data_IF_951475659471
#
_entry.id   IF_951475659471
#
_cell.length_a   1.000
_cell.length_b   1.000
_cell.length_c   1.000
_cell.angle_alpha   90.00
_cell.angle_beta   90.00
_cell.angle_gamma   90.00
#
_symmetry.space_group_name_H-M   'P 1'
#
loop_
_entity.id
_entity.type
_entity.pdbx_description
1 polymer ?
#
# COMPACT_ATOMS: atom_id res chain seq x y z
N UNK A 1 4.41 1.39 -5.12
CA UNK A 1 3.81 0.40 -5.03
C UNK A 1 2.45 -0.08 -5.87
N UNK A 2 2.91 -0.90 -7.10
CA UNK A 2 1.86 -1.26 -8.00
C UNK A 2 0.66 -1.47 -7.37
N UNK A 3 -0.05 -1.09 -7.84
CA UNK A 3 -1.46 -1.88 -7.40
C UNK A 3 -1.79 -2.89 -8.62
N UNK A 4 -1.52 -3.69 -8.94
CA UNK A 4 -1.00 -4.82 -9.73
C UNK A 4 -1.84 -6.35 -8.34
N UNK A 5 -2.46 -7.07 -9.27
CA UNK A 5 -2.90 -7.95 -8.89
C UNK A 5 -3.22 -8.98 -9.96
N UNK A 6 -3.44 -10.38 -9.47
CA UNK A 6 -4.77 -11.44 -10.56
C UNK A 6 -6.16 -10.90 -10.75
N UNK A 7 -6.71 -10.66 -12.17
CA UNK A 7 -8.04 -10.37 -12.60
C UNK A 7 -8.85 -11.23 -11.43
N UNK A 8 -8.96 -12.49 -10.84
CA UNK A 8 -9.67 -12.92 -10.20
C UNK A 8 -10.35 -12.36 -8.74
N UNK A 9 -8.80 -11.86 -8.00
CA UNK A 9 -8.62 -10.59 -7.35
C UNK A 9 -9.69 -9.57 -6.80
N UNK A 10 -9.43 -8.83 -7.96
CA UNK A 10 -10.11 -7.32 -8.57
C UNK A 10 -11.60 -7.79 -8.69
N UNK A 11 -12.13 -9.07 -9.29
CA UNK A 11 -13.47 -9.70 -9.48
C UNK A 11 -14.05 -9.83 -8.26
N UNK A 12 -13.93 -10.59 -7.08
CA UNK A 12 -13.53 -10.44 -5.68
C UNK A 12 -14.10 -9.21 -5.20
N UNK A 13 -12.96 -8.16 -5.58
CA UNK A 13 -13.10 -6.86 -4.76
C UNK A 13 -14.53 -6.10 -5.40
N UNK A 14 -14.87 -6.15 -6.74
CA UNK A 14 -15.92 -5.62 -7.78
C UNK A 14 -17.04 -6.37 -6.74
N UNK A 15 -17.27 -7.45 -6.82
CA UNK A 15 -18.36 -8.15 -6.71
C UNK A 15 -19.00 -7.54 -5.33
N UNK A 16 -17.72 -7.76 -4.30
CA UNK A 16 -18.40 -7.02 -3.06
C UNK A 16 -18.66 -5.65 -2.79
N UNK A 17 -17.95 -5.06 -3.65
CA UNK A 17 -18.75 -3.31 -4.05
C UNK A 17 -19.79 -3.52 -4.78
N UNK A 18 -20.55 -4.16 -5.28
CA UNK A 18 -21.51 -4.03 -6.27
C UNK A 18 -22.58 -3.60 -5.92
N UNK A 19 -23.13 -4.13 -4.98
CA UNK A 19 -24.08 -3.12 -3.62
C UNK A 19 -24.26 -2.35 -3.06
N UNK A 20 -23.10 -1.42 -2.76
CA UNK A 20 -23.07 -0.41 -2.38
C UNK A 20 -23.60 0.56 -3.04
N UNK A 21 -24.62 1.45 -2.36
CA UNK A 21 -25.16 3.02 -2.85
C UNK A 21 -23.80 3.86 -3.88
N UNK A 22 -23.10 3.93 -2.80
CA UNK A 22 -21.70 4.87 -3.03
C UNK A 22 -20.48 4.43 -2.64
N UNK A 23 -19.47 4.47 -3.75
CA UNK A 23 -18.26 3.60 -3.19
C UNK A 23 -17.22 5.10 -3.40
N UNK A 24 -16.35 5.18 -2.34
CA UNK A 24 -14.92 5.87 -1.93
C UNK A 24 -13.83 5.25 -2.26
N UNK A 25 -13.01 5.93 -3.33
CA UNK A 25 -12.16 4.98 -4.03
C UNK A 25 -10.73 5.85 -3.84
N UNK A 26 -9.68 5.50 -2.96
CA UNK A 26 -8.30 5.83 -3.58
C UNK A 26 -7.68 6.32 -4.96
N UNK A 27 -7.55 7.34 -5.51
CA UNK A 27 -7.06 7.69 -6.49
C UNK A 27 -5.29 6.34 -6.69
N UNK A 28 -5.73 5.87 -7.65
CA UNK A 28 -4.10 5.26 -8.46
C UNK A 28 -3.96 6.20 -9.50
N UNK A 29 -2.78 7.15 -8.91
CA UNK A 29 -2.20 8.05 -10.06
C UNK A 29 -1.96 7.31 -11.31
N UNK A 30 -2.79 7.55 -12.08
CA UNK A 30 -3.33 6.83 -13.68
C UNK A 30 -2.51 7.77 -14.05
N UNK A 31 -1.46 8.91 -14.20
CA UNK A 31 -1.13 9.67 -14.63
C UNK A 31 0.39 10.04 -14.41
N UNK A 32 0.86 9.45 -13.05
CA UNK A 32 2.70 8.97 -12.65
C UNK A 32 2.69 8.77 -13.95
N UNK A 33 3.60 9.27 -14.66
CA UNK A 33 5.18 9.22 -15.59
C UNK A 33 6.11 7.87 -14.27
N UNK A 34 5.70 6.53 -14.70
CA UNK A 34 6.83 5.81 -14.17
C UNK A 34 7.99 6.82 -15.26
N UNK A 35 8.50 7.69 -14.40
CA UNK A 35 10.26 8.01 -14.25
C UNK A 35 10.73 6.70 -13.58
N UNK A 36 11.25 5.83 -14.92
CA UNK A 36 11.84 4.78 -14.61
C UNK A 36 13.42 5.35 -13.29
N UNK A 37 13.21 5.00 -12.22
CA UNK A 37 13.88 5.34 -11.06
C UNK A 37 15.31 5.11 -11.67
N UNK A 38 15.92 5.90 -12.24
CA UNK A 38 17.22 5.40 -12.42
C UNK A 38 18.01 4.55 -12.27
N UNK A 39 18.21 3.48 -13.13
CA UNK A 39 19.15 2.17 -12.38
C UNK A 39 19.85 2.85 -11.27
N UNK A 40 19.90 1.87 -10.00
CA UNK A 40 20.98 2.36 -9.14
C UNK A 40 21.84 1.68 -9.64
N UNK A 41 23.09 3.12 -10.14
CA UNK A 41 24.32 2.64 -11.28
C UNK A 41 25.03 3.80 -10.89
N UNK A 42 24.43 4.61 -9.78
CA UNK A 42 25.71 5.33 -9.30
C UNK A 42 26.46 4.92 -8.42
N UNK A 43 28.03 4.54 -8.55
CA UNK A 43 28.84 4.22 -7.65
C UNK A 43 28.25 4.07 -5.93
N UNK A 44 28.24 3.06 -5.68
CA UNK A 44 27.48 3.29 -4.09
C UNK A 44 29.78 3.23 -3.63
N UNK A 45 29.95 4.38 -3.55
CA UNK A 45 31.25 4.85 -2.97
C UNK A 45 31.11 3.97 -1.48
N UNK A 46 32.57 3.25 -1.38
CA UNK A 46 32.89 2.47 -0.61
C UNK A 46 32.47 2.42 1.07
N UNK A 47 31.22 1.56 1.13
CA UNK A 47 30.56 2.33 2.45
C UNK A 47 31.26 1.30 3.47
N UNK A 48 32.15 1.81 4.14
CA UNK A 48 32.99 1.27 5.11
C UNK A 48 31.98 0.85 6.70
N UNK A 49 31.01 2.24 6.79
CA UNK A 49 30.14 1.97 7.77
C UNK A 49 28.57 2.78 7.64
N UNK A 50 27.49 1.76 7.09
CA UNK A 50 26.36 1.63 6.75
C UNK A 50 25.61 0.98 8.25
N UNK A 51 25.21 2.51 8.56
CA UNK A 51 24.02 2.25 9.98
C UNK A 51 23.22 1.01 9.63
N UNK A 52 23.14 -0.44 10.66
CA UNK A 52 22.43 -0.96 10.57
C UNK A 52 20.71 -0.81 10.31
N UNK A 53 20.28 0.43 10.58
CA UNK A 53 19.21 1.09 10.29
C UNK A 53 18.90 1.25 8.65
N UNK A 54 20.13 1.71 8.33
CA UNK A 54 20.11 2.01 6.70
C UNK A 54 20.35 0.69 5.68
N UNK A 55 21.04 -0.20 6.74
CA UNK A 55 21.11 -1.19 5.91
C UNK A 55 19.32 -2.03 5.51
N UNK A 56 19.03 -1.89 6.71
CA UNK A 56 17.51 -2.07 6.96
C UNK A 56 16.54 -1.54 5.69
N UNK A 57 16.54 -0.18 5.71
CA UNK A 57 15.93 0.62 4.97
C UNK A 57 16.40 0.53 3.25
N UNK A 58 17.55 -0.09 3.41
CA UNK A 58 17.55 -0.62 1.98
C UNK A 58 17.39 -2.00 1.39
N UNK A 59 17.34 -2.28 2.27
CA UNK A 59 16.65 -3.87 2.10
C UNK A 59 15.26 -3.95 1.76
N UNK A 60 14.69 -2.85 2.74
CA UNK A 60 12.91 -2.70 2.29
C UNK A 60 13.14 -2.29 0.93
N UNK A 61 13.96 -1.75 0.44
CA UNK A 61 13.39 -0.63 -0.54
C UNK A 61 13.77 -1.58 -1.69
N UNK A 62 14.60 -2.38 -1.88
CA UNK A 62 15.75 -3.28 -2.86
C UNK A 62 14.17 -4.06 -3.29
N UNK A 63 13.65 -4.72 -1.71
CA UNK A 63 12.59 -6.03 -2.23
C UNK A 63 11.74 -5.71 -3.10
N UNK A 64 10.93 -4.24 -2.63
CA UNK A 64 9.78 -3.67 -3.43
C UNK A 64 10.19 -3.30 -4.78
N UNK A 65 11.46 -2.81 -4.72
CA UNK A 65 11.92 -2.92 -6.17
C UNK A 65 11.98 -3.80 -7.02
N UNK A 66 12.78 -5.13 -6.55
CA UNK A 66 12.87 -6.48 -7.32
C UNK A 66 11.38 -7.30 -7.31
N UNK A 67 11.17 -6.73 -6.44
CA UNK A 67 9.26 -7.37 -6.71
C UNK A 67 8.31 -6.83 -7.71
N UNK A 68 8.87 -5.42 -7.75
CA UNK A 68 8.19 -4.62 -9.15
C UNK A 68 8.29 -5.22 -10.27
N UNK A 69 9.80 -5.45 -10.42
CA UNK A 69 10.55 -6.24 -11.59
C UNK A 69 10.51 -7.87 -11.97
N UNK A 70 10.37 -8.46 -10.87
CA UNK A 70 9.84 -9.86 -10.92
C UNK A 70 8.01 -10.16 -11.19
N UNK A 71 7.56 -9.46 -10.86
CA UNK A 71 5.88 -8.98 -10.60
C UNK A 71 5.45 -7.73 -11.64
N UNK A 72 6.50 -7.78 -12.13
CA UNK A 72 6.22 -6.28 -13.05
C UNK A 72 4.86 -6.75 -14.25
N UNK A 73 4.21 -5.81 -14.74
CA UNK A 73 3.38 -6.23 -15.90
C UNK A 73 3.84 -6.94 -17.44
N UNK A 74 5.48 -6.84 -17.45
CA UNK A 74 5.91 -7.18 -18.37
C UNK A 74 6.40 -9.05 -18.08
N UNK A 75 6.25 -9.05 -16.70
CA UNK A 75 6.61 -10.33 -16.20
C UNK A 75 5.85 -11.41 -15.60
N UNK A 76 4.53 -11.38 -15.80
CA UNK A 76 3.30 -12.27 -15.09
C UNK A 76 1.89 -11.88 -15.84
N UNK A 77 2.10 -12.60 -17.39
CA UNK A 77 0.76 -12.30 -17.93
C UNK A 77 -0.47 -12.49 -17.32
N UNK A 78 -0.62 -13.26 -16.14
CA UNK A 78 -2.12 -13.22 -15.32
C UNK A 78 -1.94 -12.43 -14.25
N UNK A 79 -0.98 -10.86 -14.07
CA UNK A 79 -1.03 -10.07 -13.59
C UNK A 79 -1.39 -8.82 -14.20
N UNK A 80 -2.69 -7.52 -13.26
CA UNK A 80 -3.34 -6.90 -14.22
C UNK A 80 -2.89 -5.59 -13.34
N UNK A 81 -3.08 -4.17 -13.96
CA UNK A 81 -3.35 -3.47 -13.29
C UNK A 81 -4.79 -2.70 -12.65
N UNK A 82 -4.76 -2.73 -11.03
CA UNK A 82 -6.23 -2.06 -10.81
C UNK A 82 -6.84 -0.97 -12.16
N UNK A 83 -6.43 -0.13 -12.28
CA UNK A 83 -6.68 0.75 -13.10
C UNK A 83 -7.05 0.80 -14.14
N UNK A 84 -6.62 -0.68 -14.82
CA UNK A 84 -7.14 -1.18 -16.12
C UNK A 84 -8.44 -1.46 -15.81
N UNK A 85 -8.67 -2.31 -14.52
CA UNK A 85 -10.08 -3.29 -14.13
C UNK A 85 -10.68 -2.21 -13.69
N UNK A 86 -10.63 -1.41 -12.89
CA UNK A 86 -11.64 -0.55 -12.34
C UNK A 86 -12.15 1.10 -13.45
N UNK A 87 -11.39 1.34 -14.67
CA UNK A 87 -11.37 2.16 -15.46
C UNK A 87 -12.92 2.98 -15.69
N UNK A 88 -13.73 1.97 -15.67
CA UNK A 88 -15.25 2.15 -16.12
C UNK A 88 -15.61 2.32 -14.93
N UNK A 89 -15.24 1.77 -14.05
CA UNK A 89 -15.89 1.94 -12.32
C UNK A 89 -15.37 3.42 -11.48
N UNK A 90 -14.49 3.78 -11.87
CA UNK A 90 -13.81 5.16 -11.18
C UNK A 90 -14.87 6.37 -12.68
N UNK A 91 -15.29 6.41 -13.22
CA UNK A 91 -16.08 7.28 -14.12
C UNK A 91 -18.05 6.67 -13.82
N UNK A 92 -18.19 6.03 -13.01
CA UNK A 92 -19.36 6.24 -12.34
C UNK A 92 -19.59 7.04 -11.19
N UNK A 93 -21.22 8.38 -11.51
CA UNK A 93 -21.13 9.22 -10.72
C UNK A 93 -21.40 8.59 -8.61
N UNK A 94 -21.48 7.47 -8.71
CA UNK A 94 -21.58 6.71 -7.08
C UNK A 94 -20.29 6.33 -7.20
N UNK A 95 -19.05 6.34 -7.92
CA UNK A 95 -18.02 6.24 -7.22
C UNK A 95 -16.83 7.25 -7.42
N UNK A 96 -16.71 7.87 -6.14
CA UNK A 96 -16.67 8.96 -5.66
C UNK A 96 -14.90 9.14 -5.03
N UNK A 97 -14.29 9.97 -5.35
CA UNK A 97 -12.74 9.77 -5.71
C UNK A 97 -12.94 10.24 -4.46
N UNK A 98 -11.86 9.68 -2.75
CA UNK A 98 -11.60 10.19 -1.42
C UNK A 98 -10.78 11.15 -1.71
N UNK A 99 -10.00 11.74 -2.40
CA UNK A 99 -9.33 12.92 -2.26
C UNK A 99 -9.42 14.14 -2.87
N UNK A 100 -10.81 13.87 -3.71
CA UNK A 100 -11.41 15.57 -4.10
C UNK A 100 -11.60 16.43 -2.92
N UNK A 101 -11.30 16.82 -2.40
CA UNK A 101 -11.09 18.60 -2.65
C UNK A 101 -9.79 19.15 -3.43
N UNK A 102 -10.38 19.94 -4.35
CA UNK A 102 -8.85 21.02 -5.16
C UNK A 102 -8.41 21.06 -4.03
N UNK A 103 -7.05 20.87 -4.22
CA UNK A 103 -5.56 21.63 -3.47
C UNK A 103 -6.15 22.70 -2.55
N UNK A 104 -6.42 22.46 -1.19
CA UNK A 104 -5.82 23.14 -0.02
C UNK A 104 -4.37 22.80 -0.18
N UNK A 105 -3.87 24.11 -0.67
CA UNK A 105 -2.37 24.30 -0.63
C UNK A 105 -1.77 23.93 0.36
N UNK A 106 -1.12 22.50 0.44
CA UNK A 106 -0.37 22.17 0.81
C UNK A 106 0.96 22.04 0.28
N UNK A 107 1.35 23.47 0.20
CA UNK A 107 3.00 23.39 0.16
C UNK A 107 3.76 23.22 1.09
N UNK A 108 2.74 23.97 2.53
CA UNK A 108 3.45 23.66 3.65
C UNK A 108 3.70 22.73 4.35
N UNK A 109 5.28 22.07 4.32
CA UNK A 109 5.79 21.09 5.13
C UNK A 109 5.72 19.59 4.59
N UNK A 110 6.80 19.36 3.45
CA UNK A 110 7.01 18.25 3.75
C UNK A 110 8.57 18.22 3.97
N UNK A 111 8.78 17.99 5.46
CA UNK A 111 9.68 17.73 6.59
C UNK A 111 10.46 16.23 6.93
N UNK A 112 9.98 15.48 6.20
CA UNK A 112 10.31 14.06 6.32
C UNK A 112 10.18 13.27 5.01
N UNK A 113 11.71 12.63 4.27
CA UNK A 113 11.45 12.05 3.41
C UNK A 113 10.56 10.86 3.97
N UNK A 114 9.95 9.91 3.02
CA UNK A 114 9.46 8.63 3.54
C UNK A 114 10.45 7.69 3.97
N UNK A 115 11.52 7.62 3.99
CA UNK A 115 13.19 7.30 4.31
C UNK A 115 13.63 7.61 5.64
N UNK A 116 13.21 9.05 6.08
CA UNK A 116 13.55 9.15 7.22
C UNK A 116 12.53 8.92 8.53
N UNK A 117 11.56 9.00 7.88
CA UNK A 117 10.11 8.11 9.03
C UNK A 117 10.09 6.68 9.15
N UNK A 118 10.91 5.68 7.83
CA UNK A 118 11.05 4.87 8.38
C UNK A 118 12.22 4.72 8.87
N UNK A 119 13.51 5.21 8.68
CA UNK A 119 14.94 5.06 9.48
C UNK A 119 14.30 5.70 11.28
N UNK A 120 13.83 6.01 11.27
CA UNK A 120 12.88 6.86 12.85
C UNK A 120 12.51 5.25 13.62
N UNK A 121 11.51 4.77 12.60
CA UNK A 121 10.73 3.96 13.15
C UNK A 121 11.56 2.49 14.05
N UNK A 122 12.01 2.31 12.76
CA UNK A 122 13.34 1.37 12.90
C UNK A 122 14.30 1.62 13.79
N UNK A 123 14.64 2.45 14.17
CA UNK A 123 15.69 2.60 15.50
C UNK A 123 14.91 2.78 16.63
N UNK A 124 13.94 3.30 16.72
CA UNK A 124 13.31 2.09 17.52
C UNK A 124 12.75 1.05 18.21
N UNK A 125 13.07 -0.11 17.71
CA UNK A 125 13.28 -1.31 17.55
C UNK A 125 14.15 -2.02 18.65
N UNK A 126 14.25 -3.00 19.11
CA UNK A 126 15.11 -3.86 19.62
C UNK A 126 15.77 -4.51 18.92
N UNK A 127 17.32 -4.56 19.32
CA UNK A 127 17.95 -4.78 17.98
C UNK A 127 18.20 -6.84 17.48
N UNK A 128 17.44 -7.12 18.09
CA UNK A 128 16.76 -8.82 17.97
C UNK A 128 15.67 -8.64 16.55
N UNK A 129 14.75 -7.54 16.93
CA UNK A 129 13.80 -7.04 15.85
C UNK A 129 14.37 -6.61 14.41
N UNK A 130 15.32 -5.50 14.76
CA UNK A 130 15.96 -4.82 13.08
C UNK A 130 16.55 -6.11 12.77
N UNK A 131 17.49 -6.97 13.28
CA UNK A 131 17.89 -8.13 12.46
C UNK A 131 17.13 -9.18 11.89
N UNK A 132 16.03 -9.37 12.89
CA UNK A 132 15.31 -10.18 11.92
C UNK A 132 14.55 -9.53 10.84
N UNK A 133 14.29 -8.22 10.99
CA UNK A 133 13.51 -7.46 9.38
C UNK A 133 14.65 -7.90 8.38
N UNK A 134 15.95 -7.30 8.83
CA UNK A 134 17.02 -7.38 7.92
C UNK A 134 17.14 -8.03 7.24
N UNK A 135 17.30 -9.89 7.66
CA UNK A 135 16.82 -11.02 7.25
C UNK A 135 16.56 -11.71 6.81
N UNK A 136 14.99 -11.01 7.21
CA UNK A 136 14.19 -11.36 6.48
C UNK A 136 13.74 -10.70 5.02
N UNK A 137 14.09 -9.49 4.51
CA UNK A 137 13.95 -8.94 3.39
C UNK A 137 15.29 -9.36 2.77
N UNK A 138 16.68 -8.95 3.45
CA UNK A 138 17.87 -9.34 2.54
C UNK A 138 17.37 -11.00 2.23
N UNK A 139 17.61 -11.89 2.43
CA UNK A 139 16.81 -13.14 2.03
C UNK A 139 16.06 -13.29 0.77
N UNK A 140 14.94 -12.32 0.63
CA UNK A 140 14.36 -12.55 -0.46
C UNK A 140 14.75 -12.05 -1.72
N UNK A 141 15.89 -10.83 -1.58
CA UNK A 141 16.33 -10.15 -1.94
C UNK A 141 17.35 -11.08 -2.92
N UNK A 142 18.18 -11.24 -2.46
CA UNK A 142 18.85 -12.79 -2.57
C UNK A 142 17.65 -13.70 -3.65
N UNK A 143 17.16 -14.67 -3.10
CA UNK A 143 16.31 -15.24 -4.30
C UNK A 143 15.96 -14.70 -5.12
N UNK A 144 15.45 -13.52 -5.48
CA UNK A 144 15.41 -12.91 -6.77
C UNK A 144 16.22 -12.15 -7.55
N UNK A 145 17.11 -11.92 -6.80
CA UNK A 145 18.46 -12.40 -7.48
C UNK A 145 18.79 -13.49 -8.58
N UNK A 146 18.76 -14.34 -7.64
CA UNK A 146 19.08 -15.89 -8.27
C UNK A 146 17.78 -16.43 -8.82
N UNK A 147 16.63 -15.83 -9.15
CA UNK A 147 15.67 -16.46 -9.75
C UNK A 147 14.71 -17.40 -8.70
N UNK A 148 15.09 -17.81 -8.10
CA UNK A 148 14.39 -18.86 -7.16
C UNK A 148 13.21 -18.48 -6.22
N UNK A 149 12.79 -17.09 -6.39
CA UNK A 149 11.86 -16.19 -5.58
C UNK A 149 10.28 -16.53 -6.13
N UNK A 150 9.39 -17.14 -5.75
CA UNK A 150 8.08 -17.54 -6.30
C UNK A 150 6.84 -16.95 -6.19
N UNK A 151 5.86 -16.46 -6.94
CA UNK A 151 4.82 -16.29 -6.54
C UNK A 151 4.00 -16.61 -4.98
N UNK A 152 4.28 -17.95 -4.67
CA UNK A 152 3.95 -18.50 -3.12
C UNK A 152 4.50 -17.97 -1.97
N UNK A 153 6.10 -17.23 -2.40
CA UNK A 153 7.01 -16.76 -1.57
C UNK A 153 5.99 -15.25 -1.39
N UNK A 154 5.88 -14.82 -2.52
CA UNK A 154 5.22 -13.01 -2.51
C UNK A 154 4.04 -13.50 -1.56
N UNK A 155 3.19 -14.10 -1.85
CA UNK A 155 1.71 -14.55 -0.94
C UNK A 155 2.30 -14.77 0.78
N UNK A 156 3.50 -15.37 0.75
CA UNK A 156 3.40 -15.80 1.68
C UNK A 156 4.05 -14.38 2.90
N UNK A 157 4.95 -14.14 2.49
CA UNK A 157 5.15 -12.63 2.54
C UNK A 157 4.09 -11.62 2.87
N UNK A 158 3.83 -11.31 2.17
CA UNK A 158 2.03 -10.73 2.23
C UNK A 158 1.24 -11.03 3.32
N UNK A 159 1.52 -12.17 3.57
CA UNK A 159 0.57 -12.96 4.93
C UNK A 159 1.72 -12.69 6.35
N UNK A 160 2.81 -12.51 6.07
CA UNK A 160 3.90 -13.20 7.40
C UNK A 160 3.71 -11.02 7.61
N UNK A 161 3.71 -10.47 6.91
CA UNK A 161 3.98 -8.77 7.12
C UNK A 161 2.75 -7.98 7.10
N UNK A 162 1.48 -8.98 7.18
CA UNK A 162 0.03 -8.00 7.60
C UNK A 162 0.08 -8.86 8.84
N UNK A 163 0.36 -10.19 9.50
CA UNK A 163 0.98 -10.77 10.94
C UNK A 163 1.47 -9.83 11.35
N UNK A 164 2.13 -9.26 10.97
CA UNK A 164 3.44 -8.49 11.98
C UNK A 164 2.79 -6.84 12.41
N UNK A 165 2.57 -6.87 13.43
CA UNK A 165 1.77 -5.10 13.48
C UNK A 165 2.85 -4.35 13.57
N UNK A 166 4.14 -4.62 13.86
CA UNK A 166 5.13 -3.53 13.98
C UNK A 166 6.22 -3.17 12.52
N UNK A 167 5.94 -4.23 12.08
CA UNK A 167 6.58 -3.74 10.50
C UNK A 167 5.01 -3.36 9.62
N UNK A 168 4.37 -4.02 9.68
CA UNK A 168 3.27 -3.50 8.94
C UNK A 168 2.89 -2.02 9.52
N UNK A 169 2.83 -1.29 10.71
CA UNK A 169 3.36 -0.49 11.12
C UNK A 169 4.78 0.53 10.33
N UNK A 170 5.66 -0.25 10.11
CA UNK A 170 6.63 0.96 9.73
C UNK A 170 6.26 1.14 8.29
N UNK A 171 5.70 0.04 7.64
CA UNK A 171 5.44 -0.01 6.50
C UNK A 171 4.26 0.95 5.63
N UNK A 172 3.02 1.22 6.64
CA UNK A 172 1.89 1.79 6.73
C UNK A 172 1.79 2.96 7.36
N UNK A 173 2.74 3.34 8.55
CA UNK A 173 2.68 4.19 9.46
C UNK A 173 2.78 5.88 8.69
N UNK A 174 3.21 5.92 7.36
CA UNK A 174 3.67 7.90 7.10
C UNK A 174 2.21 8.55 7.12
N UNK A 175 2.70 9.53 7.68
CA UNK A 175 1.88 10.45 8.13
C UNK A 175 1.30 11.06 6.94
N UNK A 176 1.22 10.96 5.74
CA UNK A 176 0.51 11.16 4.29
C UNK A 176 -0.24 10.17 3.90
N UNK A 177 -0.42 8.87 4.46
CA UNK A 177 -1.49 7.94 4.22
C UNK A 177 -2.39 8.14 5.52
N UNK A 178 -2.18 8.69 6.88
CA UNK A 178 -3.05 9.17 7.74
C UNK A 178 -3.78 10.51 7.38
N UNK A 179 -3.27 11.30 6.33
CA UNK A 179 -3.72 12.58 5.84
C UNK A 179 -4.60 12.23 4.75
N UNK A 180 -4.44 11.37 4.18
CA UNK A 180 -5.19 10.68 3.11
C UNK A 180 -6.82 9.89 3.45
N UNK A 181 -6.26 9.62 4.64
CA UNK A 181 -7.70 8.94 5.03
C UNK A 181 -8.57 9.43 5.59
N UNK A 182 -8.10 10.91 6.38
CA UNK A 182 -8.58 11.89 7.25
C UNK A 182 -9.56 12.53 5.88
N UNK A 183 -8.99 12.81 5.07
CA UNK A 183 -10.05 13.38 3.86
C UNK A 183 -10.97 12.85 2.97
N UNK A 184 -10.63 11.34 2.97
CA UNK A 184 -11.63 9.79 2.85
C UNK A 184 -12.63 9.96 3.47
N UNK A 185 -12.41 10.18 4.74
CA UNK A 185 -13.40 10.62 6.04
C UNK A 185 -14.24 11.69 5.71
N UNK A 186 -13.80 12.95 5.86
CA UNK A 186 -14.45 14.07 5.26
C UNK A 186 -15.23 14.15 3.96
N UNK A 187 -14.99 12.94 3.05
CA UNK A 187 -16.13 13.08 2.17
C UNK A 187 -16.90 11.98 1.89
N UNK A 188 -16.61 10.78 2.82
CA UNK A 188 -17.33 10.24 3.70
C UNK A 188 -18.43 10.46 4.08
N UNK A 189 -18.30 11.48 5.07
CA UNK A 189 -19.19 12.43 6.33
C UNK A 189 -20.24 12.67 5.49
N UNK A 190 -19.47 13.87 4.46
CA UNK A 190 -20.37 14.17 3.43
C UNK A 190 -21.09 13.62 2.32
N UNK A 191 -20.79 12.52 2.10
CA UNK A 191 -21.91 11.12 1.65
C UNK A 191 -23.11 10.83 2.20
N UNK A 192 -22.55 10.47 3.60
CA UNK A 192 -23.69 10.15 4.47
C UNK A 192 -24.54 10.99 4.83
N UNK A 193 -24.51 12.25 5.40
CA UNK A 193 -25.39 13.63 4.84
C UNK A 193 -25.85 14.10 4.13
N UNK A 194 -25.33 14.17 2.89
CA UNK A 194 -26.46 14.12 1.68
C UNK A 194 -26.72 13.70 0.84
N UNK A 195 -26.84 12.35 1.26
CA UNK A 195 -27.19 11.16 0.57
C UNK A 195 -28.08 9.67 1.78
N UNK A 196 -27.86 9.95 2.58
CA UNK A 196 -28.33 9.09 3.61
C UNK A 196 -28.18 7.74 3.15
N UNK A 197 -27.11 7.12 2.05
CA UNK A 197 -26.89 5.74 1.71
C UNK A 197 -27.43 4.78 2.94
N UNK A 198 -27.91 3.59 2.18
CA UNK A 198 -27.67 2.09 3.15
C UNK A 198 -26.62 1.55 3.44
N UNK A 199 -25.73 1.75 2.09
CA UNK A 199 -24.34 1.47 2.27
C UNK A 199 -23.24 1.70 1.98
N UNK A 200 -21.86 2.07 2.09
CA UNK A 200 -20.60 3.18 1.19
C UNK A 200 -19.50 2.02 1.89
N UNK A 201 -19.40 1.75 0.34
CA UNK A 201 -17.96 1.18 -0.13
C UNK A 201 -16.77 1.65 0.39
N UNK A 202 -15.91 1.36 0.55
CA UNK A 202 -14.76 2.01 0.62
C UNK A 202 -13.37 1.46 0.07
N UNK A 203 -12.76 1.71 -1.23
CA UNK A 203 -12.06 0.76 -1.87
C UNK A 203 -10.52 1.51 -1.96
N UNK A 204 -9.65 1.17 -0.64
CA UNK A 204 -8.68 1.46 -0.46
C UNK A 204 -7.23 0.37 -0.51
N UNK A 205 -6.07 0.45 -0.23
CA UNK A 205 -4.79 -0.42 -0.07
C UNK A 205 -4.81 -0.99 1.36
N UNK A 206 -4.73 -2.33 1.93
CA UNK A 206 -4.80 -2.45 2.90
C UNK A 206 -4.17 -1.89 4.01
N UNK A 207 -2.98 -1.03 3.58
CA UNK A 207 -2.42 -0.21 4.37
C UNK A 207 -3.24 0.61 5.09
N UNK A 208 -4.23 1.16 4.35
CA UNK A 208 -4.92 2.10 5.28
C UNK A 208 -6.26 1.55 6.39
N UNK A 209 -6.19 0.59 6.59
CA UNK A 209 -7.09 -0.31 7.10
C UNK A 209 -6.75 -0.31 8.47
N UNK A 210 -5.97 -0.17 8.85
CA UNK A 210 -5.68 0.49 10.49
C UNK A 210 -6.51 1.23 11.12
N UNK A 211 -6.04 2.42 10.19
CA UNK A 211 -6.49 3.69 10.68
C UNK A 211 -7.88 4.24 10.27
N UNK A 212 -8.33 4.02 9.12
CA UNK A 212 -9.91 3.98 8.63
C UNK A 212 -10.48 3.00 9.39
N UNK A 213 -10.60 1.79 10.06
CA UNK A 213 -11.09 1.16 11.09
C UNK A 213 -11.31 2.49 12.38
N UNK A 214 -9.95 2.51 12.97
CA UNK A 214 -10.08 3.68 14.19
C UNK A 214 -11.13 5.01 13.55
N UNK A 215 -11.27 5.49 12.58
CA UNK A 215 -12.17 6.38 11.98
C UNK A 215 -13.71 5.95 12.10
N UNK A 216 -13.75 4.91 11.60
CA UNK A 216 -15.51 4.23 11.59
C UNK A 216 -15.55 4.06 13.18
N UNK A 217 -14.91 3.26 14.08
CA UNK A 217 -15.27 2.93 15.13
C UNK A 217 -15.44 4.60 15.90
N UNK A 218 -15.20 5.55 15.84
CA UNK A 218 -14.95 6.67 16.38
C UNK A 218 -16.10 7.37 16.12
N UNK A 219 -16.54 7.38 14.72
CA UNK A 219 -18.47 7.59 14.35
C UNK A 219 -19.30 6.47 14.76
N UNK A 220 -18.85 5.41 15.52
CA UNK A 220 -19.85 4.63 16.22
C UNK A 220 -20.00 3.00 15.21
N UNK A 221 -19.60 2.82 13.91
CA UNK A 221 -19.91 1.83 13.28
C UNK A 221 -19.09 0.63 14.50
N UNK A 222 -19.09 -0.28 14.13
CA UNK A 222 -18.73 -1.70 14.45
C UNK A 222 -18.33 -2.82 13.27
N UNK A 223 -17.17 -3.46 13.83
CA UNK A 223 -17.00 -4.41 12.54
C UNK A 223 -18.13 -5.80 12.89
N UNK A 224 -18.99 -5.79 11.95
CA UNK A 224 -19.32 -7.57 12.01
C UNK A 224 -18.77 -8.51 11.15
N UNK A 225 -18.34 -8.24 10.54
CA UNK A 225 -17.28 -9.37 9.67
C UNK A 225 -16.66 -8.75 8.64
N UNK A 226 -14.95 -9.77 8.59
CA UNK A 226 -14.15 -9.23 7.75
C UNK A 226 -13.49 -10.49 6.91
N UNK A 227 -13.16 -10.48 5.27
CA UNK A 227 -12.84 -11.32 4.33
C UNK A 227 -11.52 -10.99 3.94
N UNK A 228 -10.62 -11.95 4.08
CA UNK A 228 -9.18 -11.42 3.66
C UNK A 228 -8.92 -11.82 2.21
N UNK A 229 -8.47 -11.38 1.52
CA UNK A 229 -8.39 -11.52 -0.19
C UNK A 229 -7.13 -11.36 -0.64
N UNK A 230 -6.10 -12.13 -1.00
CA UNK A 230 -5.02 -12.25 -1.44
C UNK A 230 -4.54 -11.27 -3.12
N UNK A 231 -3.89 -10.41 -3.45
CA UNK A 231 -3.73 -9.71 -4.98
C UNK A 231 -3.15 -10.89 -5.66
N UNK A 232 -2.63 -12.04 -4.88
CA UNK A 232 -1.96 -13.06 -5.64
C UNK A 232 -2.38 -14.68 -5.20
N UNK A 233 -3.03 -15.51 -5.20
CA UNK A 233 -3.46 -17.03 -5.52
C UNK A 233 -2.34 -17.89 -4.62
N UNK A 234 -2.35 -18.31 -3.90
CA UNK A 234 -1.50 -19.39 -3.20
C UNK A 234 -1.70 -20.29 -4.27
#
# INVERSE_FOLDING_TARGET
MSHVGQKDYYRVIRDCLAGCDFVLYEPISLTGRYKRRPPMGEEIEDIEDIDINEAIVFAILAYYIRLEEVFGFCGSPELTLEGKVFKEFYKRENWIHADLLPDVDSEDSFEYSPSEALRKHISRLPKARRLEIFYFFASRVMRMEERTFTKRDFAWDLTALDSQKDLFKILVGSTLQKKRDRKCFEVFDSVVEQHNPGIVGIKFGVAHMPYQRRLLETRGYKLVGSKKVCCVRL
#
